data_IF_180219479558
#
_entry.id   IF_180219479558
#
_cell.length_a   1.000
_cell.length_b   1.000
_cell.length_c   1.000
_cell.angle_alpha   90.00
_cell.angle_beta   90.00
_cell.angle_gamma   90.00
#
_symmetry.space_group_name_H-M   'P 1'
#
loop_
_entity.id
_entity.type
_entity.pdbx_description
1 polymer ?
#
# COMPACT_ATOMS: atom_id res chain seq x y z
N UNK A 1 -3.10 -4.07 -4.37
CA UNK A 1 -2.14 -3.04 -3.06
C UNK A 1 -2.65 -1.86 -2.45
N UNK A 2 -2.34 -0.96 -3.07
CA UNK A 2 -2.84 0.48 -2.40
C UNK A 2 -4.49 0.46 -2.14
N UNK A 3 -4.90 0.21 -3.31
CA UNK A 3 -6.50 0.29 -3.27
C UNK A 3 -7.05 -1.26 -2.31
N UNK A 4 -6.36 -1.75 -2.08
CA UNK A 4 -6.84 -2.62 -0.77
C UNK A 4 -6.56 -2.05 0.62
N UNK A 5 -5.54 -1.16 0.47
CA UNK A 5 -5.57 -0.89 1.66
C UNK A 5 -6.32 0.52 2.14
N UNK A 6 -6.51 1.32 0.92
CA UNK A 6 -7.57 2.21 0.95
C UNK A 6 -8.86 1.32 1.47
N UNK A 7 -9.40 0.51 1.05
CA UNK A 7 -10.83 -0.56 1.02
C UNK A 7 -11.08 -1.00 2.22
N UNK A 8 -10.03 -1.61 2.95
CA UNK A 8 -9.64 -2.10 4.71
C UNK A 8 -9.87 -1.30 5.48
N UNK A 9 -9.24 -0.08 4.99
CA UNK A 9 -9.06 1.00 6.25
C UNK A 9 -10.75 1.53 6.18
N UNK A 10 -10.62 2.17 5.07
CA UNK A 10 -12.89 2.51 5.24
C UNK A 10 -13.59 1.84 5.62
N UNK A 11 -13.04 0.39 5.67
CA UNK A 11 -14.14 -0.77 6.37
C UNK A 11 -14.01 -0.79 7.55
N UNK A 12 -12.70 -0.71 7.90
CA UNK A 12 -12.39 -0.64 9.95
C UNK A 12 -13.35 0.72 10.07
N UNK A 13 -13.21 1.72 9.72
CA UNK A 13 -13.19 2.58 10.37
C UNK A 13 -14.56 2.87 9.98
N UNK A 14 -15.75 2.08 9.21
CA UNK A 14 -16.87 1.96 9.34
C UNK A 14 -17.58 1.42 10.48
N UNK A 15 -16.60 0.52 11.08
CA UNK A 15 -17.11 -0.61 12.10
C UNK A 15 -16.89 -0.44 13.41
N UNK A 16 -15.89 0.65 13.25
CA UNK A 16 -15.50 0.45 14.86
C UNK A 16 -15.74 1.97 15.40
N UNK A 17 -15.97 2.29 16.63
CA UNK A 17 -16.56 3.44 17.39
C UNK A 17 -15.74 4.70 17.70
N UNK A 18 -14.21 4.07 18.41
CA UNK A 18 -13.85 4.72 18.93
C UNK A 18 -12.92 6.14 17.99
N UNK A 19 -13.42 7.30 18.33
CA UNK A 19 -13.25 8.62 17.62
C UNK A 19 -11.64 8.44 16.93
N UNK A 20 -10.79 8.26 17.80
CA UNK A 20 -9.52 8.33 17.88
C UNK A 20 -9.03 7.54 16.63
N UNK A 21 -9.47 6.14 16.58
CA UNK A 21 -9.20 5.48 15.71
C UNK A 21 -9.20 5.43 14.71
N UNK A 22 -11.05 5.55 14.32
CA UNK A 22 -11.75 5.86 12.95
C UNK A 22 -11.19 6.87 12.29
N UNK A 23 -10.45 8.24 12.86
CA UNK A 23 -10.35 9.47 12.59
C UNK A 23 -8.72 8.98 11.31
N UNK A 24 -8.07 7.88 12.66
CA UNK A 24 -6.25 7.43 11.86
C UNK A 24 -6.84 7.05 10.80
N UNK A 25 -8.16 5.81 10.94
CA UNK A 25 -7.90 4.87 9.42
C UNK A 25 -8.97 5.64 8.41
N UNK A 26 -9.26 6.61 8.90
CA UNK A 26 -9.13 7.55 7.74
C UNK A 26 -8.59 8.44 6.90
N UNK A 27 -8.05 8.81 7.94
CA UNK A 27 -6.42 9.66 7.26
C UNK A 27 -5.54 8.74 6.05
N UNK A 28 -5.45 7.42 6.96
CA UNK A 28 -4.39 6.61 6.13
C UNK A 28 -5.03 6.27 4.84
N UNK A 29 -6.55 5.77 5.10
CA UNK A 29 -7.00 5.48 3.72
C UNK A 29 -6.92 6.31 2.37
N UNK A 30 -7.65 7.81 2.95
CA UNK A 30 -6.65 9.20 1.84
C UNK A 30 -5.47 9.06 1.19
N UNK A 31 -4.75 8.29 1.61
CA UNK A 31 -3.19 8.69 1.58
C UNK A 31 -2.88 7.34 0.60
N UNK A 32 -3.57 6.47 1.01
CA UNK A 32 -3.85 5.27 0.21
C UNK A 32 -4.42 5.72 -0.93
N UNK A 33 -5.18 6.12 -1.00
CA UNK A 33 -6.09 6.63 -2.25
C UNK A 33 -5.47 7.11 -3.26
N UNK A 34 -4.29 8.09 -2.61
CA UNK A 34 -3.68 9.14 -3.54
C UNK A 34 -2.16 7.95 -4.06
N UNK A 35 -1.81 7.26 -3.36
CA UNK A 35 -0.46 6.11 -3.47
C UNK A 35 -1.39 5.55 -4.49
N UNK A 36 -2.59 4.99 -4.55
CA UNK A 36 -3.15 4.15 -5.65
C UNK A 36 -3.21 4.81 -6.87
N UNK A 37 -3.30 6.36 -6.63
CA UNK A 37 -3.02 6.95 -8.16
C UNK A 37 -1.84 7.12 -8.89
N UNK A 38 -0.76 7.12 -7.99
CA UNK A 38 0.52 7.56 -8.15
C UNK A 38 0.89 5.99 -8.73
N UNK A 39 0.52 5.21 -8.16
CA UNK A 39 1.17 3.53 -8.52
C UNK A 39 0.71 3.10 -9.70
N UNK A 40 -0.67 3.46 -10.08
CA UNK A 40 -1.62 3.47 -11.27
C UNK A 40 -0.65 4.14 -12.53
N UNK A 41 -0.40 5.56 -12.40
CA UNK A 41 0.26 6.20 -13.14
C UNK A 41 1.81 5.66 -13.42
N UNK A 42 2.32 5.18 -12.46
CA UNK A 42 4.22 4.73 -12.66
C UNK A 42 3.61 3.32 -13.42
N UNK A 43 3.05 2.03 -12.94
CA UNK A 43 2.50 1.31 -13.81
C UNK A 43 2.20 1.30 -15.48
N UNK A 44 1.58 2.57 -15.91
CA UNK A 44 1.62 2.30 -17.16
C UNK A 44 2.72 3.45 -17.85
N UNK A 45 3.24 4.09 -17.44
CA UNK A 45 4.44 4.71 -17.28
C UNK A 45 5.51 3.36 -17.59
N UNK A 46 5.88 2.43 -17.09
CA UNK A 46 7.40 1.46 -16.82
C UNK A 46 6.13 0.70 -18.10
N UNK A 47 4.98 0.73 -18.03
CA UNK A 47 4.63 -0.66 -19.28
C UNK A 47 4.27 0.52 -20.66
N UNK A 48 4.59 1.53 -21.02
CA UNK A 48 5.23 2.17 -22.11
C UNK A 48 6.84 1.98 -22.65
N UNK A 49 7.90 2.19 -21.41
CA UNK A 49 8.93 1.96 -21.54
C UNK A 49 9.39 0.48 -22.16
N UNK A 50 8.63 -0.55 -21.22
CA UNK A 50 8.70 -1.69 -21.40
C UNK A 50 8.65 -1.84 -22.99
N UNK A 51 7.43 -1.67 -23.43
CA UNK A 51 6.91 -1.80 -24.96
C UNK A 51 7.97 -1.08 -25.88
N UNK A 52 8.31 0.49 -25.61
CA UNK A 52 9.15 0.53 -26.25
C UNK A 52 10.69 0.11 -26.54
N UNK A 53 11.36 -0.54 -25.26
CA UNK A 53 12.41 -1.12 -25.14
C UNK A 53 12.78 -2.65 -25.46
N UNK A 54 12.17 -3.20 -24.82
CA UNK A 54 11.87 -4.66 -24.79
C UNK A 54 11.03 -5.32 -25.69
N UNK A 55 10.11 -4.51 -26.32
CA UNK A 55 8.17 -5.63 -27.02
C UNK A 55 7.86 -6.01 -26.04
N UNK A 56 7.32 -7.39 -26.36
CA UNK A 56 6.19 -7.47 -25.67
C UNK A 56 5.98 -8.66 -24.42
N UNK A 57 7.41 -8.92 -24.55
CA UNK A 57 7.66 -9.57 -23.66
C UNK A 57 7.98 -8.69 -22.11
N UNK A 58 8.09 -7.76 -22.04
CA UNK A 58 8.11 -7.07 -20.23
C UNK A 58 7.14 -6.12 -20.45
N UNK A 59 5.83 -6.77 -19.96
CA UNK A 59 4.28 -5.67 -20.24
C UNK A 59 4.05 -5.66 -18.71
N UNK A 60 3.33 -4.66 -17.90
CA UNK A 60 3.16 -4.47 -16.72
C UNK A 60 2.29 -5.69 -16.23
N UNK A 61 2.24 -7.18 -16.98
CA UNK A 61 1.47 -8.03 -16.29
C UNK A 61 2.21 -8.53 -15.54
N UNK A 62 3.44 -8.76 -15.47
CA UNK A 62 4.73 -9.16 -14.79
C UNK A 62 4.64 -8.60 -13.58
N UNK A 63 4.67 -6.98 -13.28
CA UNK A 63 4.49 -6.20 -12.29
C UNK A 63 2.74 -6.64 -11.55
N UNK A 64 2.14 -6.86 -12.48
CA UNK A 64 0.30 -6.51 -11.81
C UNK A 64 0.55 -8.71 -11.26
N UNK A 65 1.25 -9.42 -11.49
CA UNK A 65 1.19 -10.98 -11.06
C UNK A 65 1.97 -10.85 -9.97
N UNK A 66 2.91 -10.32 -10.00
CA UNK A 66 4.37 -10.19 -8.91
C UNK A 66 3.40 -9.32 -8.00
N UNK A 67 2.46 -8.99 -7.45
CA UNK A 67 1.69 -7.89 -6.47
C UNK A 67 0.55 -8.72 -6.09
N UNK A 68 -0.13 -9.29 -7.38
CA UNK A 68 -1.60 -10.13 -7.56
C UNK A 68 -1.00 -11.45 -6.76
N UNK A 69 -0.26 -11.62 -7.22
CA UNK A 69 -0.08 -13.57 -6.77
C UNK A 69 1.04 -13.22 -5.09
N UNK A 70 1.45 -12.17 -4.30
CA UNK A 70 1.71 -12.24 -3.31
C UNK A 70 0.82 -11.85 -1.99
N UNK A 71 1.25 -11.75 -0.77
CA UNK A 71 1.60 -10.85 0.91
C UNK A 71 1.28 -9.93 0.46
N UNK A 72 1.75 -8.99 -0.56
CA UNK A 72 1.16 -7.65 -0.76
C UNK A 72 -0.08 -7.33 -0.63
N UNK A 73 -0.93 -7.94 -1.70
CA UNK A 73 -1.91 -7.87 -1.34
C UNK A 73 -3.01 -8.43 0.12
N UNK A 74 -3.32 -7.06 0.59
CA UNK A 74 -4.50 -7.52 1.47
C UNK A 74 -5.70 -8.01 1.47
N UNK A 75 -5.79 -9.25 1.36
CA UNK A 75 -6.89 -10.05 0.80
C UNK A 75 -7.99 -8.96 1.58
N UNK A 76 -9.17 -9.38 1.56
CA UNK A 76 -10.42 -9.20 2.88
C UNK A 76 -10.05 -9.70 3.96
N UNK A 77 -10.26 -8.65 5.04
CA UNK A 77 -9.68 -9.22 6.16
C UNK A 77 -11.54 -9.92 6.93
N UNK A 78 -10.98 -10.88 7.66
CA UNK A 78 -11.98 -11.64 7.87
C UNK A 78 -12.74 -10.94 9.62
N UNK A 79 -13.19 -9.89 9.62
CA UNK A 79 -13.70 -9.33 10.75
C UNK A 79 -13.92 -10.21 12.16
N UNK A 80 -14.64 -11.72 11.73
CA UNK A 80 -14.88 -12.61 12.56
C UNK A 80 -13.89 -13.02 13.29
N UNK A 81 -12.71 -13.44 12.74
CA UNK A 81 -11.87 -14.61 12.68
C UNK A 81 -10.77 -13.82 13.61
N UNK A 82 -11.12 -12.10 13.43
CA UNK A 82 -9.97 -10.83 14.45
C UNK A 82 -10.38 -11.08 15.88
N UNK A 83 -9.70 -11.44 17.03
CA UNK A 83 -10.33 -11.73 18.30
C UNK A 83 -10.02 -9.99 18.72
N UNK A 84 -9.54 -9.38 18.70
CA UNK A 84 -9.13 -7.56 18.74
C UNK A 84 -8.42 -7.11 18.42
N UNK A 85 -8.58 -5.57 18.71
CA UNK A 85 -8.23 -4.54 17.66
C UNK A 85 -6.86 -4.19 17.57
N UNK A 86 -6.11 -5.21 18.52
CA UNK A 86 -4.49 -4.98 18.54
C UNK A 86 -4.01 -6.29 17.29
N UNK A 87 -4.92 -7.12 17.31
CA UNK A 87 -4.50 -8.30 16.18
C UNK A 87 -4.72 -7.49 14.73
N UNK A 88 -6.19 -6.88 15.04
CA UNK A 88 -6.77 -5.98 13.43
C UNK A 88 -5.24 -5.13 13.21
N UNK A 89 -4.72 -4.48 13.71
CA UNK A 89 -3.78 -3.19 13.91
C UNK A 89 -2.18 -3.83 13.36
N UNK A 90 -1.90 -4.29 14.22
CA UNK A 90 -0.97 -5.72 13.47
C UNK A 90 -0.69 -6.22 12.09
N UNK A 91 -2.35 -6.62 11.75
CA UNK A 91 -2.59 -7.20 10.60
C UNK A 91 -1.85 -5.82 9.41
N UNK A 92 -2.59 -4.54 9.60
CA UNK A 92 -2.30 -3.84 9.07
C UNK A 92 -0.77 -3.14 8.88
N UNK A 93 0.14 -3.56 10.01
CA UNK A 93 1.85 -2.79 10.33
C UNK A 93 2.26 -4.09 9.15
N UNK A 94 1.67 -5.09 9.50
CA UNK A 94 2.36 -6.20 8.42
C UNK A 94 2.17 -5.48 6.83
N UNK A 95 0.90 -5.35 6.55
CA UNK A 95 0.70 -4.78 5.32
C UNK A 95 1.78 -3.56 4.53
N UNK A 96 1.79 -2.59 5.62
CA UNK A 96 2.36 -1.29 5.35
C UNK A 96 3.93 -1.80 5.42
N UNK A 97 4.19 -2.63 5.90
CA UNK A 97 6.04 -3.38 5.95
C UNK A 97 6.37 -3.71 4.47
N UNK A 98 5.10 -4.57 3.55
CA UNK A 98 4.90 -5.00 3.09
C UNK A 98 4.98 -4.07 1.96
N UNK A 99 4.64 -3.07 1.86
CA UNK A 99 4.35 -2.15 0.93
C UNK A 99 5.74 -1.64 0.30
N UNK A 100 6.13 -1.34 1.88
CA UNK A 100 7.39 -0.70 1.81
C UNK A 100 8.41 -1.16 1.22
N UNK A 101 8.38 -2.56 1.01
CA UNK A 101 9.88 -4.05 0.73
C UNK A 101 9.13 -3.64 -0.70
N UNK A 102 7.88 -3.58 -1.42
CA UNK A 102 7.52 -3.62 -2.74
C UNK A 102 8.17 -2.12 -3.23
N UNK A 103 8.10 -1.26 -2.63
CA UNK A 103 8.32 0.26 -3.40
C UNK A 103 10.27 0.15 -3.46
N UNK A 104 10.59 -0.25 -2.07
CA UNK A 104 12.07 -0.42 -2.29
C UNK A 104 13.07 -1.55 -3.54
N UNK A 105 12.04 -2.23 -4.01
CA UNK A 105 12.04 -3.28 -4.65
C UNK A 105 12.44 -2.61 -6.08
N UNK A 106 11.18 -1.89 -6.46
CA UNK A 106 10.65 -1.12 -7.80
C UNK A 106 11.67 -0.07 -7.96
N UNK A 107 12.06 0.75 -6.86
CA UNK A 107 12.59 2.09 -6.80
C UNK A 107 14.16 1.90 -7.88
N UNK A 108 14.81 1.07 -7.96
CA UNK A 108 16.37 0.52 -8.69
C UNK A 108 15.57 0.57 -10.32
N UNK A 109 14.87 0.36 -10.40
CA UNK A 109 13.90 0.31 -12.01
C UNK A 109 13.27 1.08 -12.32
N UNK A 110 13.62 2.45 -11.90
CA UNK A 110 12.87 3.68 -12.24
C UNK A 110 14.19 4.64 -12.35
N UNK A 111 14.39 4.80 -13.92
CA UNK A 111 15.01 5.89 -14.47
C UNK A 111 14.89 7.61 -14.04
N UNK A 112 13.69 7.71 -13.82
CA UNK A 112 12.85 9.26 -14.00
C UNK A 112 13.32 9.38 -12.31
N UNK A 113 14.11 10.77 -11.98
CA UNK A 113 14.65 11.11 -10.33
C UNK A 113 13.85 11.56 -10.03
N UNK A 114 12.42 12.20 -10.87
CA UNK A 114 11.49 12.83 -10.05
C UNK A 114 10.53 11.74 -9.69
N UNK A 115 10.43 10.48 -10.42
CA UNK A 115 9.79 9.60 -9.79
C UNK A 115 10.20 8.72 -8.74
N UNK A 116 11.66 8.23 -8.83
CA UNK A 116 12.16 8.06 -8.05
C UNK A 116 12.02 8.76 -6.25
N UNK A 117 12.32 10.31 -6.64
CA UNK A 117 11.58 10.74 -5.34
C UNK A 117 10.57 10.90 -4.94
N UNK A 118 9.60 10.69 -5.75
CA UNK A 118 7.91 10.53 -5.33
C UNK A 118 8.00 9.05 -4.72
N UNK A 119 8.12 8.08 -4.80
CA UNK A 119 8.43 6.89 -4.28
C UNK A 119 8.80 6.66 -2.90
N UNK A 120 10.39 7.51 -2.72
CA UNK A 120 10.98 7.71 -1.65
C UNK A 120 9.86 8.51 -0.71
N UNK A 121 9.43 9.41 -0.77
CA UNK A 121 8.15 10.33 -0.44
C UNK A 121 7.01 9.33 -0.02
N UNK A 122 6.65 8.82 -0.45
CA UNK A 122 5.55 7.72 -0.37
C UNK A 122 6.11 6.52 0.36
N UNK A 123 7.34 6.07 0.20
CA UNK A 123 8.12 4.89 1.38
C UNK A 123 7.95 5.77 2.97
N UNK A 124 8.64 6.76 3.12
CA UNK A 124 8.61 7.92 4.24
C UNK A 124 6.87 8.09 5.04
N UNK A 125 5.82 8.15 3.97
CA UNK A 125 4.87 7.70 4.09
C UNK A 125 4.22 6.82 4.49
N UNK A 126 3.82 5.86 4.06
CA UNK A 126 4.16 4.42 4.85
C UNK A 126 4.75 3.77 6.12
N UNK A 127 6.10 4.38 6.29
CA UNK A 127 6.61 4.46 8.21
C UNK A 127 5.73 5.06 8.88
N UNK A 128 5.24 6.36 8.22
CA UNK A 128 4.37 7.27 9.01
C UNK A 128 3.28 6.45 9.24
N UNK A 129 2.36 5.61 8.87
CA UNK A 129 1.45 4.84 9.11
C UNK A 129 1.60 3.53 9.99
N UNK A 130 3.29 2.89 9.67
CA UNK A 130 3.24 1.92 10.61
C UNK A 130 3.69 2.67 11.80
N UNK A 131 4.01 3.76 12.11
CA UNK A 131 4.55 4.78 13.50
C UNK A 131 3.01 4.28 14.23
N UNK A 132 2.20 5.58 13.41
CA UNK A 132 0.57 5.44 14.09
C UNK A 132 0.36 4.14 14.42
N UNK A 133 0.07 3.15 13.52
CA UNK A 133 -0.80 1.60 14.21
C UNK A 133 0.04 1.30 15.29
N UNK A 134 1.19 1.27 15.34
CA UNK A 134 2.04 0.93 16.07
C UNK A 134 1.25 1.73 17.69
N UNK A 135 1.20 3.00 17.27
CA UNK A 135 0.83 4.12 18.48
C UNK A 135 -0.52 3.42 18.92
N UNK A 136 -1.21 3.33 17.94
CA UNK A 136 -2.53 2.95 18.16
C UNK A 136 -3.20 1.47 19.04
N UNK A 137 -1.77 0.57 18.79
CA UNK A 137 -1.93 -0.81 19.25
C UNK A 137 -1.29 -0.87 20.39
N UNK A 138 -0.66 -0.01 20.45
CA UNK A 138 0.20 -0.45 22.18
C UNK A 138 0.13 0.79 22.95
N UNK A 139 -1.09 1.52 22.92
CA UNK A 139 -1.04 2.73 23.96
C UNK A 139 -1.39 2.53 24.96
#
# INVERSE_FOLDING_TARGET
MEKNGEDEYRKAAGALTDPTLVASLEWMADEEHEHAKFFTALLEEMDARAKSHFGEELDATFLKDLIGGSSLSLKTVDFSEVEDITELLNIYIGFEEDSILFYEMITPMIDNLDTRFQVERIIAEERGHIKRLKELAYA
#
